data_IF_149077437065
#
_entry.id   IF_149077437065
#
_cell.length_a   1.000
_cell.length_b   1.000
_cell.length_c   1.000
_cell.angle_alpha   90.00
_cell.angle_beta   90.00
_cell.angle_gamma   90.00
#
_symmetry.space_group_name_H-M   'P 1'
#
loop_
_entity.id
_entity.type
_entity.pdbx_description
1 polymer ?
#
# COMPACT_ATOMS: atom_id res chain seq x y z
N UNK A 1 22.32 -69.66 -22.20
CA UNK A 1 23.25 -68.77 -21.44
C UNK A 1 23.44 -67.51 -21.77
N UNK A 2 22.33 -67.26 -22.92
CA UNK A 2 22.09 -66.07 -23.36
C UNK A 2 21.07 -64.66 -22.77
N UNK A 3 19.88 -65.20 -22.35
CA UNK A 3 19.09 -64.96 -21.59
C UNK A 3 18.81 -64.28 -20.32
N UNK A 4 19.75 -65.02 -19.72
CA UNK A 4 19.99 -64.62 -18.17
C UNK A 4 20.53 -63.03 -18.52
N UNK A 5 21.49 -62.96 -18.95
CA UNK A 5 22.21 -61.33 -19.40
C UNK A 5 20.80 -60.46 -20.11
N UNK A 6 19.84 -60.81 -20.61
CA UNK A 6 18.98 -59.70 -21.00
C UNK A 6 17.61 -59.48 -20.15
N UNK A 7 17.47 -60.49 -19.44
CA UNK A 7 16.90 -60.11 -17.98
C UNK A 7 17.32 -59.46 -16.84
N UNK A 8 18.62 -59.88 -16.59
CA UNK A 8 18.92 -58.51 -15.86
C UNK A 8 19.45 -57.66 -16.23
N UNK A 9 20.02 -56.86 -17.22
CA UNK A 9 19.76 -55.68 -18.12
C UNK A 9 18.51 -54.71 -17.82
N UNK A 10 17.11 -55.69 -18.36
CA UNK A 10 16.28 -54.87 -18.55
C UNK A 10 15.92 -55.04 -16.58
N UNK A 11 15.94 -55.20 -16.23
CA UNK A 11 15.86 -55.04 -14.37
C UNK A 11 16.45 -54.11 -13.86
N UNK A 12 17.64 -53.75 -14.43
CA UNK A 12 18.56 -52.75 -13.91
C UNK A 12 18.10 -51.48 -14.85
N UNK A 13 17.70 -51.46 -15.81
CA UNK A 13 17.01 -50.42 -16.05
C UNK A 13 15.60 -49.79 -15.67
N UNK A 14 14.88 -50.75 -15.78
CA UNK A 14 13.45 -50.62 -14.90
C UNK A 14 13.95 -49.88 -13.16
N UNK A 15 14.57 -50.26 -12.44
CA UNK A 15 15.31 -49.61 -11.25
C UNK A 15 15.49 -48.51 -10.98
N UNK A 16 16.49 -47.69 -12.45
CA UNK A 16 16.79 -46.63 -12.46
C UNK A 16 15.79 -46.02 -12.72
N UNK A 17 15.13 -45.89 -13.63
CA UNK A 17 14.14 -45.49 -14.56
C UNK A 17 12.93 -44.78 -13.20
N UNK A 18 12.65 -45.64 -12.01
CA UNK A 18 11.60 -45.95 -11.05
C UNK A 18 12.27 -44.97 -9.91
N UNK A 19 13.48 -44.95 -10.01
CA UNK A 19 14.69 -44.09 -9.18
C UNK A 19 14.56 -42.48 -9.51
N UNK A 20 14.20 -42.77 -10.93
CA UNK A 20 14.73 -40.98 -11.53
C UNK A 20 13.25 -40.43 -11.50
N UNK A 21 12.08 -41.30 -11.06
CA UNK A 21 10.89 -40.91 -11.36
C UNK A 21 10.67 -40.15 -9.86
N UNK A 22 11.48 -40.63 -9.02
CA UNK A 22 11.04 -40.43 -7.37
C UNK A 22 11.66 -39.03 -7.20
N UNK A 23 12.28 -38.86 -7.89
CA UNK A 23 13.24 -37.90 -6.98
C UNK A 23 12.82 -35.97 -7.17
N UNK A 24 11.76 -36.11 -8.12
CA UNK A 24 10.90 -34.58 -8.45
C UNK A 24 10.14 -35.31 -7.37
N UNK A 25 9.29 -36.00 -6.84
CA UNK A 25 8.49 -36.11 -5.60
C UNK A 25 9.53 -35.87 -4.18
N UNK A 26 10.16 -36.16 -3.88
CA UNK A 26 10.88 -35.80 -2.51
C UNK A 26 11.38 -34.39 -2.78
N UNK A 27 11.79 -34.16 -3.97
CA UNK A 27 12.55 -32.33 -4.31
C UNK A 27 11.27 -31.21 -4.15
N UNK A 28 9.78 -31.92 -3.95
CA UNK A 28 8.72 -31.10 -3.67
C UNK A 28 8.16 -31.24 -2.44
N UNK A 29 8.70 -31.61 -1.75
CA UNK A 29 8.37 -31.82 0.02
C UNK A 29 9.49 -30.64 0.62
N UNK A 30 10.27 -29.81 0.35
CA UNK A 30 10.97 -28.61 0.48
C UNK A 30 11.14 -27.37 0.06
N UNK A 31 9.56 -27.13 -0.67
CA UNK A 31 9.00 -25.62 -1.15
C UNK A 31 9.20 -25.02 0.49
N UNK A 32 9.49 -24.20 0.86
CA UNK A 32 8.92 -23.66 2.27
C UNK A 32 7.54 -22.71 1.42
N UNK A 33 6.64 -23.98 2.91
CA UNK A 33 5.04 -23.40 2.60
C UNK A 33 5.45 -21.81 3.49
N UNK A 34 4.97 -20.91 2.16
CA UNK A 34 4.80 -19.42 2.00
C UNK A 34 3.78 -19.38 3.36
N UNK A 35 3.98 -19.68 4.39
CA UNK A 35 3.20 -19.36 5.58
C UNK A 35 2.14 -17.78 4.90
N UNK A 36 1.20 -18.48 4.29
CA UNK A 36 0.23 -16.96 3.90
C UNK A 36 -0.06 -16.58 5.32
N UNK A 37 0.57 -15.11 4.96
CA UNK A 37 1.09 -14.04 6.12
C UNK A 37 -0.14 -13.35 5.80
N UNK A 38 -1.00 -13.83 7.20
CA UNK A 38 -2.35 -13.50 7.51
C UNK A 38 -2.53 -11.86 7.52
N UNK A 39 -2.51 -11.11 7.11
CA UNK A 39 -2.74 -9.77 6.93
C UNK A 39 -3.69 -9.34 8.43
N UNK A 40 -3.40 -9.17 9.35
CA UNK A 40 -4.20 -9.39 10.35
C UNK A 40 -4.27 -7.51 10.93
N UNK A 41 -5.60 -6.65 10.80
CA UNK A 41 -5.55 -5.41 10.74
C UNK A 41 -5.05 -5.09 12.24
N UNK A 42 -4.14 -4.63 12.99
CA UNK A 42 -3.55 -4.13 14.17
C UNK A 42 -4.45 -2.65 14.40
N UNK A 43 -5.01 -2.76 15.46
CA UNK A 43 -6.12 -2.11 15.88
C UNK A 43 -5.70 -1.08 16.58
N UNK A 44 -4.30 -1.01 17.39
CA UNK A 44 -3.74 0.21 18.06
C UNK A 44 -3.57 0.64 17.13
N UNK A 45 -2.74 0.25 16.07
CA UNK A 45 -1.96 1.61 14.70
C UNK A 45 -2.75 2.26 14.39
N UNK A 46 -4.27 1.56 13.86
CA UNK A 46 -5.47 2.06 13.46
C UNK A 46 -5.49 3.02 14.01
N UNK A 47 -5.86 2.79 15.47
CA UNK A 47 -6.53 3.99 16.31
C UNK A 47 -5.59 5.11 16.58
N UNK A 48 -4.16 4.53 16.68
CA UNK A 48 -3.10 5.99 16.45
C UNK A 48 -3.08 6.68 15.41
N UNK A 49 -3.00 5.97 14.17
CA UNK A 49 -3.29 6.93 12.74
C UNK A 49 -4.40 7.68 12.65
N UNK A 50 -5.73 6.76 12.89
CA UNK A 50 -6.82 7.84 13.02
C UNK A 50 -7.39 8.76 14.48
N UNK A 51 -6.28 9.05 15.41
CA UNK A 51 -6.10 10.11 16.10
C UNK A 51 -5.03 10.84 15.55
N UNK A 52 -4.20 10.45 15.26
CA UNK A 52 -3.26 11.30 14.14
C UNK A 52 -3.66 12.21 13.45
N UNK A 53 -4.30 11.89 12.83
CA UNK A 53 -5.36 12.15 11.37
C UNK A 53 -6.21 13.01 12.17
N UNK A 54 -7.20 13.46 12.93
CA UNK A 54 -7.56 14.60 14.03
C UNK A 54 -6.95 15.39 14.26
N UNK A 55 -5.77 14.97 14.81
CA UNK A 55 -4.77 16.29 15.47
C UNK A 55 -4.51 17.14 14.68
N UNK A 56 -4.01 16.22 12.82
CA UNK A 56 -3.40 16.99 11.75
C UNK A 56 -4.22 17.71 11.25
N UNK A 57 -6.02 17.26 11.31
CA UNK A 57 -6.81 18.27 10.52
C UNK A 57 -7.33 19.29 11.99
N UNK A 58 -7.11 19.02 13.36
CA UNK A 58 -7.12 20.47 14.12
C UNK A 58 -5.91 21.49 13.93
N UNK A 59 -4.89 20.98 13.29
CA UNK A 59 -3.73 21.99 13.50
C UNK A 59 -3.97 22.54 12.46
N UNK A 60 -4.18 22.05 10.76
CA UNK A 60 -4.17 22.55 9.72
C UNK A 60 -5.40 23.31 9.28
N UNK A 61 -6.65 23.06 9.70
CA UNK A 61 -8.27 24.09 9.51
C UNK A 61 -8.26 24.77 11.10
N UNK A 62 -8.71 24.58 11.74
CA UNK A 62 -8.57 25.83 13.17
C UNK A 62 -7.32 26.34 13.26
N UNK A 63 -6.25 25.56 13.30
CA UNK A 63 -5.19 26.64 13.97
C UNK A 63 -4.30 27.34 13.20
N UNK A 64 -4.61 26.85 11.59
CA UNK A 64 -3.68 27.90 10.63
C UNK A 64 -4.63 29.37 10.24
N UNK A 65 -6.31 28.53 10.38
CA UNK A 65 -7.16 29.68 10.28
C UNK A 65 -6.80 30.88 10.99
N UNK A 66 -7.09 30.96 12.42
CA UNK A 66 -6.73 31.48 13.42
C UNK A 66 -5.41 32.24 13.46
N UNK A 67 -4.23 31.45 13.25
CA UNK A 67 -3.21 31.99 13.10
C UNK A 67 -3.07 32.88 12.25
N UNK A 68 -3.46 32.63 10.72
CA UNK A 68 -3.64 33.89 9.45
C UNK A 68 -4.42 34.86 9.95
N UNK A 69 -5.80 34.47 10.29
CA UNK A 69 -6.55 35.37 10.92
C UNK A 69 -6.09 36.40 11.76
N UNK A 70 -5.06 35.66 12.90
CA UNK A 70 -4.79 36.92 13.63
C UNK A 70 -3.37 37.73 13.14
N UNK A 71 -3.13 37.52 12.31
CA UNK A 71 -2.09 38.61 11.50
C UNK A 71 -2.85 39.62 10.35
N UNK A 72 -4.23 39.17 9.72
CA UNK A 72 -4.65 40.33 9.26
C UNK A 72 -5.53 41.27 9.73
N UNK A 73 -6.09 42.60 9.55
CA UNK A 73 -6.95 43.46 9.77
C UNK A 73 -8.23 43.17 10.22
N UNK A 74 -9.10 43.02 11.33
CA UNK A 74 -10.60 42.33 11.34
C UNK A 74 -11.53 42.73 10.61
N UNK A 75 -11.35 43.45 9.79
CA UNK A 75 -12.42 43.37 8.36
C UNK A 75 -11.72 42.36 7.44
N UNK A 76 -10.73 41.84 7.48
CA UNK A 76 -10.17 40.31 6.33
C UNK A 76 -10.73 39.40 7.33
N UNK A 77 -10.46 38.87 8.29
CA UNK A 77 -10.49 37.56 8.96
C UNK A 77 -11.24 36.80 7.98
N UNK A 78 -12.51 37.48 7.79
CA UNK A 78 -13.87 36.31 7.00
C UNK A 78 -12.86 36.01 5.76
N UNK A 79 -12.78 36.47 5.15
CA UNK A 79 -11.77 36.44 3.30
C UNK A 79 -10.48 35.39 3.72
N UNK A 80 -9.74 35.55 4.65
CA UNK A 80 -8.72 34.63 4.66
C UNK A 80 -9.36 33.46 5.62
N UNK A 81 -10.26 33.39 6.47
CA UNK A 81 -10.82 31.70 7.26
C UNK A 81 -11.46 31.33 5.74
N UNK A 82 -12.20 31.91 4.91
CA UNK A 82 -12.64 31.43 3.49
C UNK A 82 -11.65 30.80 3.24
N UNK A 83 -10.96 31.36 2.51
CA UNK A 83 -9.55 30.46 1.81
C UNK A 83 -8.69 29.66 2.38
N UNK A 84 -8.37 29.69 3.41
CA UNK A 84 -8.21 28.49 4.11
C UNK A 84 -9.06 27.10 3.81
N UNK A 85 -10.09 27.10 4.41
CA UNK A 85 -11.00 26.60 3.94
C UNK A 85 -11.56 25.78 2.51
N UNK A 86 -11.62 26.86 1.60
CA UNK A 86 -11.79 26.43 0.38
C UNK A 86 -10.47 25.88 -0.06
N UNK A 87 -9.36 26.32 0.42
CA UNK A 87 -7.91 25.51 -0.20
C UNK A 87 -8.17 24.12 0.45
N UNK A 88 -8.83 23.96 1.49
CA UNK A 88 -8.87 22.29 1.90
C UNK A 88 -9.36 22.01 1.23
N UNK A 89 -10.50 22.29 0.88
CA UNK A 89 -11.88 21.41 0.32
C UNK A 89 -11.15 20.89 -1.25
N UNK A 90 -10.43 21.83 -1.79
CA UNK A 90 -9.91 21.94 -3.17
C UNK A 90 -9.06 20.81 -3.25
N UNK A 91 -8.03 20.90 -2.45
CA UNK A 91 -6.72 19.78 -2.17
C UNK A 91 -7.39 18.39 -1.96
N UNK A 92 -8.21 18.42 -0.79
CA UNK A 92 -8.97 17.43 -0.56
C UNK A 92 -9.81 16.50 -1.68
N UNK A 93 -10.66 17.06 -2.76
CA UNK A 93 -10.83 16.72 -3.63
C UNK A 93 -10.05 15.94 -4.91
N UNK A 94 -8.81 16.84 -5.08
CA UNK A 94 -8.26 16.83 -5.92
C UNK A 94 -7.00 15.17 -5.54
N UNK A 95 -6.82 15.04 -4.06
CA UNK A 95 -6.13 14.28 -3.38
C UNK A 95 -7.02 13.00 -3.91
N UNK A 96 -8.51 12.57 -3.68
CA UNK A 96 -8.97 11.58 -4.11
C UNK A 96 -9.25 11.37 -5.65
N UNK A 97 -9.05 12.49 -6.38
CA UNK A 97 -9.21 11.94 -7.93
C UNK A 97 -8.08 11.54 -8.63
N UNK A 98 -6.78 12.20 -7.86
CA UNK A 98 -5.93 11.31 -8.59
C UNK A 98 -4.44 11.47 -7.98
N UNK A 99 -4.61 12.41 -6.56
CA UNK A 99 -2.90 13.20 -6.12
C UNK A 99 -2.67 11.56 -5.47
N UNK A 100 -3.23 10.33 -4.60
CA UNK A 100 -3.42 9.14 -4.22
C UNK A 100 -2.74 8.19 -5.28
N UNK A 101 -2.97 8.20 -6.11
CA UNK A 101 -2.66 7.58 -7.31
C UNK A 101 -1.51 7.74 -8.01
N UNK A 102 -1.00 9.25 -7.91
CA UNK A 102 0.13 9.52 -8.27
C UNK A 102 1.40 9.05 -7.37
N UNK A 103 0.96 9.24 -5.98
CA UNK A 103 1.71 9.20 -4.87
C UNK A 103 1.95 7.41 -4.18
N UNK A 104 0.74 6.58 -4.41
CA UNK A 104 1.05 5.45 -4.16
C UNK A 104 0.34 3.92 -4.97
N UNK A 105 0.38 4.77 -6.29
CA UNK A 105 0.16 3.74 -7.29
C UNK A 105 1.58 3.15 -7.21
N UNK A 106 2.09 1.56 -7.47
CA UNK A 106 3.13 1.07 -8.24
C UNK A 106 3.63 1.72 -9.32
N UNK A 107 4.81 1.61 -9.22
CA UNK A 107 5.91 1.36 -10.73
C UNK A 107 4.95 1.08 -11.53
N UNK A 108 3.88 0.93 -12.90
CA UNK A 108 3.25 0.47 -13.71
C UNK A 108 3.64 1.07 -14.82
N UNK A 109 4.09 2.33 -15.36
CA UNK A 109 4.36 2.66 -16.29
C UNK A 109 5.76 2.55 -16.46
N UNK A 110 6.27 2.09 -17.64
CA UNK A 110 7.12 1.08 -18.12
C UNK A 110 7.60 2.45 -18.91
N UNK A 111 8.48 3.04 -18.39
CA UNK A 111 8.70 4.19 -18.70
C UNK A 111 9.80 5.38 -17.78
N UNK A 112 11.05 6.12 -18.17
CA UNK A 112 11.96 6.29 -17.33
C UNK A 112 11.15 7.88 -16.20
N UNK A 113 9.74 7.94 -16.07
CA UNK A 113 9.43 8.96 -15.25
C UNK A 113 8.88 7.72 -13.99
N UNK A 114 9.17 6.21 -13.75
CA UNK A 114 8.18 5.32 -13.04
C UNK A 114 9.07 5.46 -11.56
N UNK A 115 10.83 5.98 -11.26
CA UNK A 115 11.08 6.09 -10.47
C UNK A 115 10.22 7.47 -9.75
N UNK A 116 9.35 8.17 -10.34
CA UNK A 116 9.20 10.04 -9.66
C UNK A 116 7.40 9.91 -9.63
N UNK A 117 6.81 8.98 -10.25
CA UNK A 117 6.02 9.35 -10.60
C UNK A 117 4.98 8.05 -10.62
N UNK A 118 4.00 7.61 -9.63
CA UNK A 118 2.85 6.51 -9.37
C UNK A 118 1.90 7.00 -10.76
N UNK A 119 1.32 5.64 -11.03
CA UNK A 119 0.56 5.03 -12.37
C UNK A 119 -1.18 5.93 -11.81
N UNK A 120 -1.81 5.79 -12.86
CA UNK A 120 -3.26 5.81 -12.94
C UNK A 120 -4.22 4.58 -12.11
N UNK A 121 -3.53 3.55 -11.84
CA UNK A 121 -4.63 2.73 -11.45
C UNK A 121 -5.45 3.01 -10.19
N UNK A 122 -4.95 3.59 -9.05
CA UNK A 122 -5.84 3.73 -8.47
C UNK A 122 -6.59 5.31 -8.17
N UNK A 123 -6.89 6.03 -9.03
CA UNK A 123 -8.21 6.80 -9.65
C UNK A 123 -9.20 6.85 -8.77
N UNK A 124 -9.50 7.82 -8.36
CA UNK A 124 -10.70 8.32 -7.61
C UNK A 124 -11.10 6.67 -6.46
N UNK A 125 -9.79 6.62 -5.76
CA UNK A 125 -9.89 5.61 -5.03
C UNK A 125 -10.28 4.37 -5.30
N UNK A 126 -10.61 3.87 -7.02
CA UNK A 126 -11.54 3.05 -7.20
C UNK A 126 -10.70 1.25 -6.97
N UNK A 127 -9.74 0.63 -6.51
CA UNK A 127 -9.09 -0.31 -5.91
C UNK A 127 -9.07 -0.64 -4.37
N UNK A 128 -9.53 0.62 -3.78
CA UNK A 128 -9.80 0.94 -2.89
C UNK A 128 -10.75 0.45 -1.83
N UNK A 129 -10.71 -0.58 -0.75
CA UNK A 129 -11.75 -0.90 -0.67
C UNK A 129 -11.77 -1.35 1.29
N UNK A 130 -13.39 -1.12 1.80
CA UNK A 130 -12.63 -1.18 3.26
C UNK A 130 -11.75 -2.58 3.63
N UNK A 131 -12.01 -3.69 3.03
CA UNK A 131 -11.13 -4.59 3.07
C UNK A 131 -9.62 -4.47 2.61
N UNK A 132 -9.50 -3.11 2.01
CA UNK A 132 -7.72 -3.38 1.65
C UNK A 132 -7.09 -2.92 2.55
N UNK A 133 -6.08 -3.59 2.68
CA UNK A 133 -4.74 -3.10 3.78
C UNK A 133 -3.75 -2.30 3.59
N UNK A 134 -2.88 -1.70 4.05
CA UNK A 134 -1.62 -1.22 3.54
C UNK A 134 -0.67 -1.56 4.54
N UNK A 135 0.50 -2.27 4.11
CA UNK A 135 1.56 -2.26 5.38
C UNK A 135 2.29 -1.03 5.74
N UNK A 136 2.57 -0.79 7.21
CA UNK A 136 3.02 0.50 7.86
C UNK A 136 4.65 0.42 7.37
N UNK A 137 5.08 1.19 8.18
CA UNK A 137 6.89 1.38 7.76
C UNK A 137 7.45 0.06 8.91
N UNK A 138 6.52 -0.44 9.87
CA UNK A 138 7.29 -1.78 10.40
C UNK A 138 6.71 -2.73 9.69
N UNK A 139 7.36 -3.92 9.18
CA UNK A 139 6.75 -4.95 8.53
C UNK A 139 6.17 -5.73 9.14
N UNK A 140 5.14 -6.21 8.57
CA UNK A 140 4.30 -7.23 9.24
C UNK A 140 2.75 -6.71 9.80
N UNK A 141 3.06 -5.22 9.92
CA UNK A 141 1.87 -4.78 10.57
C UNK A 141 0.92 -3.63 9.59
N UNK A 142 -0.06 -4.16 9.33
CA UNK A 142 -0.86 -3.76 8.25
C UNK A 142 -2.19 -2.62 9.19
N UNK A 143 -2.27 -1.98 8.16
CA UNK A 143 -3.49 -0.90 8.46
C UNK A 143 -4.31 -0.96 7.51
N UNK A 144 -5.66 -0.54 7.61
CA UNK A 144 -6.65 -0.46 6.54
C UNK A 144 -6.27 0.66 5.93
N UNK A 145 -6.42 0.15 4.50
CA UNK A 145 -6.12 1.33 3.20
C UNK A 145 -6.44 2.94 3.27
N UNK A 146 -7.78 2.87 3.76
CA UNK A 146 -8.44 4.20 3.70
C UNK A 146 -8.30 5.12 4.95
N UNK A 147 -7.48 4.62 6.31
CA UNK A 147 -7.47 5.12 7.29
C UNK A 147 -5.93 5.80 7.03
N UNK A 148 -4.83 5.34 6.37
CA UNK A 148 -4.18 5.50 5.46
C UNK A 148 -4.12 6.92 3.94
N UNK A 149 -4.85 6.61 3.82
CA UNK A 149 -5.04 7.98 2.58
C UNK A 149 -5.46 8.76 3.36
N UNK A 150 -6.65 8.88 4.02
CA UNK A 150 -6.87 9.94 4.87
C UNK A 150 -6.07 11.04 5.90
N UNK A 151 -4.99 10.18 6.11
CA UNK A 151 -3.95 10.55 7.15
C UNK A 151 -2.84 11.49 6.53
N UNK A 152 -2.68 10.37 4.76
CA UNK A 152 -1.77 11.25 3.81
C UNK A 152 -2.88 12.32 3.24
N UNK A 153 -3.64 12.53 2.82
CA UNK A 153 -4.91 13.51 2.46
C UNK A 153 -4.21 14.66 3.69
N UNK A 154 -3.95 14.56 4.85
CA UNK A 154 -3.93 15.68 5.93
C UNK A 154 -2.49 16.16 6.02
N UNK A 155 -1.39 15.48 5.78
CA UNK A 155 0.01 15.62 5.64
C UNK A 155 0.37 16.55 4.53
N UNK A 156 -0.10 15.90 3.34
CA UNK A 156 0.49 16.43 2.11
C UNK A 156 0.03 18.00 2.04
N UNK A 157 -0.69 18.84 2.71
CA UNK A 157 -1.22 19.68 2.77
C UNK A 157 0.05 21.10 3.33
N UNK A 158 0.82 20.55 4.20
CA UNK A 158 1.80 21.65 4.86
C UNK A 158 2.80 21.91 3.89
N UNK A 159 3.01 21.33 2.71
CA UNK A 159 3.63 21.78 1.33
C UNK A 159 3.28 23.13 0.61
N UNK A 160 1.86 23.16 0.73
CA UNK A 160 1.29 24.16 -0.03
C UNK A 160 1.20 25.33 0.65
N UNK A 161 0.92 25.78 1.30
CA UNK A 161 0.58 26.89 2.43
C UNK A 161 2.23 27.34 2.85
#
# INVERSE_FOLDING_TARGET
>A
MTDLFKVSKLAGMTALASLALALPALAQEAAPVAEAVVQTVDKGDTTWMLVSTVLVILMTIPGLALFYGGLVRAKNILSVLTQVFAGFSMIAILWVIYGYSLAFAGPSVAGGLSPFIGDFSKLFLGPVTPSSVVETFTKGVWIPELTFVIFQLTLDRKSVV
#
